data_IF_895187824288
#
_entry.id   IF_895187824288
#
_cell.length_a   1.000
_cell.length_b   1.000
_cell.length_c   1.000
_cell.angle_alpha   90.00
_cell.angle_beta   90.00
_cell.angle_gamma   90.00
#
_symmetry.space_group_name_H-M   'P 1'
#
loop_
_entity.id
_entity.type
_entity.pdbx_description
1 polymer ?
#
# COMPACT_ATOMS: atom_id res chain seq x y z
N UNK A 1 8.52 -10.20 -16.55
CA UNK A 1 7.51 -10.44 -15.29
C UNK A 1 7.12 -9.60 -14.67
N UNK A 2 5.82 -10.05 -14.32
CA UNK A 2 5.00 -8.69 -13.69
C UNK A 2 4.93 -8.52 -12.02
N UNK A 3 5.07 -7.88 -11.27
CA UNK A 3 4.79 -7.99 -9.83
C UNK A 3 3.39 -6.93 -10.01
N UNK A 4 2.42 -7.83 -8.96
CA UNK A 4 0.86 -7.15 -8.72
C UNK A 4 0.51 -7.49 -7.22
N UNK A 5 1.05 -6.26 -6.66
CA UNK A 5 1.21 -6.14 -4.93
C UNK A 5 -0.46 -5.46 -4.89
N UNK A 6 -0.89 -6.12 -3.92
CA UNK A 6 -2.27 -4.89 -3.54
C UNK A 6 -2.20 -4.30 -2.24
N UNK A 7 -1.32 -3.85 -1.78
CA UNK A 7 -0.71 -2.58 -0.95
C UNK A 7 0.65 -2.08 -1.11
N UNK A 8 0.98 -1.10 -0.95
CA UNK A 8 2.33 -0.78 -0.55
C UNK A 8 2.86 -0.92 0.79
N UNK A 9 2.84 -1.81 1.56
CA UNK A 9 2.75 -1.35 3.12
C UNK A 9 5.08 -2.25 3.45
N UNK A 10 5.19 -2.44 4.46
CA UNK A 10 6.30 -2.88 4.53
C UNK A 10 7.09 -4.27 4.22
N UNK A 11 5.96 -5.27 4.32
CA UNK A 11 5.96 -6.05 3.68
C UNK A 11 6.16 -6.45 2.24
N UNK A 12 5.77 -5.77 1.72
CA UNK A 12 5.68 -5.57 0.16
C UNK A 12 6.48 -4.75 -0.21
N UNK A 13 7.60 -3.89 0.62
CA UNK A 13 8.62 -3.17 0.35
C UNK A 13 9.75 -4.23 0.40
N UNK A 14 9.57 -5.11 1.55
CA UNK A 14 10.79 -5.70 1.98
C UNK A 14 10.93 -6.87 0.59
N UNK A 15 9.80 -7.14 -0.01
CA UNK A 15 9.49 -7.83 -1.19
C UNK A 15 10.17 -6.95 -2.85
N UNK A 16 9.30 -6.05 -2.57
CA UNK A 16 10.49 -4.80 -4.09
C UNK A 16 11.71 -4.94 -3.67
N UNK A 17 12.52 -4.17 -2.29
CA UNK A 17 13.89 -4.39 -2.01
C UNK A 17 14.50 -5.55 -2.65
N UNK A 18 13.59 -6.61 -2.07
CA UNK A 18 14.41 -7.86 -2.91
C UNK A 18 14.78 -7.72 -4.82
N UNK A 19 13.93 -7.28 -5.11
CA UNK A 19 13.67 -7.15 -6.56
C UNK A 19 14.29 -6.64 -6.87
N UNK A 20 14.65 -5.34 -6.55
CA UNK A 20 15.52 -4.38 -6.61
C UNK A 20 17.04 -4.99 -6.56
N UNK A 21 17.07 -5.80 -5.47
CA UNK A 21 18.70 -6.19 -5.41
C UNK A 21 19.26 -7.41 -6.48
N UNK A 22 18.33 -7.95 -6.64
CA UNK A 22 18.06 -8.82 -7.89
C UNK A 22 18.58 -8.70 -9.37
N UNK A 23 18.53 -9.88 -10.30
CA UNK A 23 18.46 -9.15 -11.92
C UNK A 23 16.43 -8.75 -11.97
N UNK A 24 16.11 -9.15 -11.59
CA UNK A 24 14.57 -8.50 -11.58
C UNK A 24 13.97 -7.52 -11.64
N UNK A 25 15.12 -6.51 -11.24
CA UNK A 25 14.95 -5.09 -10.91
C UNK A 25 13.83 -3.92 -12.00
N UNK A 26 14.07 -4.54 -13.37
CA UNK A 26 13.22 -3.84 -14.71
C UNK A 26 11.82 -4.66 -14.56
N UNK A 27 11.49 -5.70 -14.24
CA UNK A 27 10.13 -6.19 -14.39
C UNK A 27 8.91 -4.82 -13.37
N UNK A 28 7.98 -4.85 -14.09
CA UNK A 28 7.05 -3.85 -14.46
C UNK A 28 6.34 -4.33 -12.69
N UNK A 29 6.35 -3.04 -12.14
CA UNK A 29 5.61 -3.19 -10.06
C UNK A 29 4.54 -2.62 -10.61
N UNK A 30 3.54 -2.98 -10.05
CA UNK A 30 1.69 -2.52 -10.31
C UNK A 30 1.09 -2.80 -8.32
N UNK A 31 0.37 -1.96 -8.32
CA UNK A 31 0.29 -1.91 -6.44
C UNK A 31 -1.49 -1.74 -6.73
N UNK A 32 -2.31 -2.25 -6.27
CA UNK A 32 -4.06 -2.26 -6.89
C UNK A 32 -4.41 -0.76 -5.68
N UNK A 33 -3.78 -0.89 -4.80
CA UNK A 33 -4.34 -0.11 -3.77
C UNK A 33 -3.03 0.98 -3.24
N UNK A 34 -3.23 2.36 -3.92
CA UNK A 34 -2.64 3.56 -3.88
C UNK A 34 -2.59 3.94 -2.64
N UNK A 35 -1.75 4.31 -2.49
CA UNK A 35 -1.53 5.10 -0.95
C UNK A 35 -0.75 7.15 -1.32
N UNK A 36 -0.42 6.84 -2.38
CA UNK A 36 -0.16 8.34 -2.95
C UNK A 36 1.57 8.19 -2.94
N UNK A 37 1.78 7.66 -2.27
CA UNK A 37 3.85 7.58 -1.95
C UNK A 37 4.45 6.52 -2.73
N UNK A 38 3.89 5.45 -3.84
CA UNK A 38 4.61 4.34 -4.25
C UNK A 38 5.86 5.33 -5.06
N UNK A 39 6.73 4.57 -5.01
CA UNK A 39 8.41 4.63 -5.51
C UNK A 39 7.66 5.03 -7.02
N UNK A 40 8.76 5.99 -8.25
CA UNK A 40 8.66 6.25 -9.20
C UNK A 40 8.52 5.14 -10.24
N UNK A 41 9.16 3.72 -9.91
CA UNK A 41 9.27 2.90 -11.25
C UNK A 41 7.55 1.99 -10.75
N UNK A 42 7.13 2.03 -9.58
CA UNK A 42 6.16 1.35 -9.26
C UNK A 42 4.87 2.16 -10.52
N UNK A 43 3.45 1.58 -10.66
CA UNK A 43 1.99 2.23 -11.34
C UNK A 43 0.84 1.65 -10.43
N UNK A 44 0.31 2.33 -10.64
CA UNK A 44 -1.02 2.00 -9.92
C UNK A 44 -2.71 2.58 -11.14
N UNK A 45 -3.49 1.35 -11.31
CA UNK A 45 -4.56 1.42 -11.86
C UNK A 45 -5.14 3.27 -12.14
N UNK A 46 -5.20 3.72 -10.26
CA UNK A 46 -5.72 5.15 -10.35
C UNK A 46 -4.54 6.29 -10.93
N UNK A 47 -3.24 6.24 -10.41
CA UNK A 47 -2.24 7.01 -11.54
C UNK A 47 -2.06 6.98 -13.04
N UNK A 48 -2.76 5.66 -13.39
CA UNK A 48 -2.55 5.55 -14.64
C UNK A 48 -3.71 6.38 -15.63
N UNK A 49 -4.99 6.09 -15.00
CA UNK A 49 -6.09 6.48 -16.26
C UNK A 49 -6.48 8.33 -15.32
N UNK A 50 -5.93 8.33 -14.56
CA UNK A 50 -5.89 10.13 -13.90
C UNK A 50 -4.66 10.76 -14.44
N UNK A 51 -3.69 10.14 -15.06
CA UNK A 51 -3.03 10.66 -15.79
C UNK A 51 -1.47 11.99 -14.60
N UNK A 52 -1.72 11.20 -13.49
CA UNK A 52 -1.13 11.76 -12.12
C UNK A 52 0.60 11.51 -12.56
N UNK A 53 1.41 11.39 -13.40
CA UNK A 53 2.46 10.77 -13.76
C UNK A 53 3.55 12.26 -12.80
N UNK A 54 4.37 11.73 -12.13
CA UNK A 54 5.57 12.48 -11.76
C UNK A 54 5.95 13.53 -12.86
N UNK A 55 5.72 14.63 -12.59
CA UNK A 55 5.97 16.29 -12.89
C UNK A 55 7.30 16.43 -12.17
N UNK A 56 8.58 16.93 -13.01
CA UNK A 56 9.62 17.04 -12.09
C UNK A 56 9.59 18.01 -11.21
N UNK A 57 8.80 19.02 -10.97
CA UNK A 57 8.97 20.00 -10.44
C UNK A 57 7.72 20.25 -9.08
N UNK A 58 7.00 18.91 -8.91
CA UNK A 58 5.73 18.91 -7.97
C UNK A 58 7.11 18.39 -6.78
N UNK A 59 6.14 18.56 -5.83
CA UNK A 59 7.06 18.85 -4.41
C UNK A 59 5.74 18.11 -3.20
N UNK A 60 6.14 17.49 -1.95
CA UNK A 60 4.74 16.86 -1.01
C UNK A 60 4.41 18.21 -0.47
N UNK A 61 2.83 18.22 -0.36
CA UNK A 61 2.89 19.47 0.90
C UNK A 61 3.12 19.26 2.55
N UNK A 62 3.96 20.31 2.82
CA UNK A 62 4.37 20.57 4.27
C UNK A 62 3.15 20.84 5.01
N UNK A 63 2.60 20.11 6.55
CA UNK A 63 1.28 20.63 7.13
C UNK A 63 0.74 21.98 6.59
N UNK A 64 1.57 23.06 6.59
CA UNK A 64 0.63 24.47 7.06
C UNK A 64 0.63 24.53 5.27
N UNK A 65 0.65 23.75 4.24
CA UNK A 65 0.71 23.79 3.11
C UNK A 65 -1.08 23.58 2.34
N UNK A 66 -1.81 22.78 3.44
CA UNK A 66 -3.20 21.97 3.07
C UNK A 66 -4.11 23.32 2.85
N UNK A 67 -4.38 23.22 1.75
CA UNK A 67 -5.64 24.44 1.44
C UNK A 67 -6.60 24.38 2.47
N UNK A 68 -6.93 25.91 3.26
CA UNK A 68 -8.02 25.60 3.95
C UNK A 68 -8.41 26.98 4.05
N UNK A 69 -10.36 27.20 4.22
CA UNK A 69 -10.77 28.16 4.46
C UNK A 69 -10.09 29.50 4.79
N UNK A 70 -10.39 31.01 4.66
CA UNK A 70 -9.73 32.04 5.03
C UNK A 70 -9.78 32.30 6.08
N UNK A 71 -8.10 32.73 6.65
CA UNK A 71 -8.39 32.77 8.04
C UNK A 71 -8.72 31.57 9.27
N UNK A 72 -8.38 30.42 8.83
CA UNK A 72 -7.94 29.45 9.40
C UNK A 72 -7.25 28.77 10.26
N UNK A 73 -6.88 28.52 11.24
CA UNK A 73 -5.71 27.96 11.80
C UNK A 73 -5.19 26.45 11.22
N UNK A 74 -3.82 26.59 11.42
CA UNK A 74 -3.50 24.86 11.00
C UNK A 74 -2.12 25.25 12.54
N UNK A 75 -2.50 23.74 13.44
CA UNK A 75 -1.50 24.06 14.61
C UNK A 75 -0.72 22.44 14.13
N UNK A 76 0.62 22.17 13.88
CA UNK A 76 1.19 21.21 14.13
C UNK A 76 2.13 20.73 15.48
N UNK A 77 2.23 19.48 15.70
CA UNK A 77 2.89 18.63 16.05
C UNK A 77 3.88 17.45 15.71
N UNK A 78 5.26 17.17 15.81
CA UNK A 78 5.51 15.73 15.55
C UNK A 78 4.92 14.94 14.83
N UNK A 79 3.52 14.46 15.50
CA UNK A 79 2.75 13.44 14.85
C UNK A 79 2.01 13.44 13.65
N UNK A 80 1.21 14.66 14.00
CA UNK A 80 -0.26 15.16 13.65
C UNK A 80 -0.28 16.86 12.97
N UNK A 81 -1.08 17.23 12.74
CA UNK A 81 -1.43 18.95 13.08
C UNK A 81 -3.51 18.86 12.41
N UNK A 82 -3.65 19.98 13.45
CA UNK A 82 -4.69 20.10 13.21
C UNK A 82 -5.64 21.24 12.81
N UNK A 83 -6.88 21.20 12.19
CA UNK A 83 -6.92 22.69 11.45
C UNK A 83 -8.32 23.30 12.37
N UNK A 84 -8.48 24.46 13.13
CA UNK A 84 -9.49 24.88 13.63
C UNK A 84 -10.10 26.15 12.74
N UNK A 85 -11.31 26.43 12.98
CA UNK A 85 -12.14 27.64 12.99
C UNK A 85 -12.51 28.35 14.47
N UNK A 86 -12.06 29.79 14.73
CA UNK A 86 -12.06 30.16 15.87
C UNK A 86 -11.89 29.72 16.81
N UNK A 87 -11.19 28.45 16.75
CA UNK A 87 -10.60 27.53 18.27
C UNK A 87 -11.38 26.31 17.87
N UNK A 88 -12.29 26.31 17.38
CA UNK A 88 -13.37 24.94 16.86
C UNK A 88 -12.78 24.04 15.89
N UNK A 89 -12.33 22.51 16.23
CA UNK A 89 -11.48 21.64 15.17
C UNK A 89 -12.72 21.68 14.24
N UNK A 90 -11.94 21.53 12.85
CA UNK A 90 -12.82 21.15 12.15
C UNK A 90 -12.09 19.99 10.88
N UNK A 91 -10.62 20.13 11.04
CA UNK A 91 -10.50 19.04 10.56
C UNK A 91 -8.71 18.58 11.30
N UNK A 92 -8.14 17.11 11.05
CA UNK A 92 -6.66 16.49 11.25
C UNK A 92 -6.18 16.02 10.36
N UNK A 93 -5.09 16.46 10.09
CA UNK A 93 -4.04 16.18 8.89
C UNK A 93 -2.93 15.33 9.20
N UNK A 94 -2.73 13.77 8.71
CA UNK A 94 -2.37 13.33 9.43
C UNK A 94 -0.84 12.76 8.55
N UNK A 95 0.72 12.51 8.78
CA UNK A 95 1.49 12.94 7.94
C UNK A 95 2.01 11.77 7.60
N UNK A 96 2.83 11.43 6.79
CA UNK A 96 3.20 10.18 6.05
C UNK A 96 4.57 10.08 7.06
N UNK A 97 4.31 8.37 6.80
CA UNK A 97 5.49 8.10 7.44
C UNK A 97 6.22 7.52 6.72
N UNK A 98 7.93 8.01 7.54
CA UNK A 98 9.02 7.98 6.12
C UNK A 98 10.22 9.43 6.67
N UNK A 99 11.18 9.11 5.91
CA UNK A 99 12.54 9.99 6.53
C UNK A 99 12.10 11.68 6.64
N UNK A 100 10.62 12.37 5.65
CA UNK A 100 10.87 13.68 5.98
C UNK A 100 10.01 14.21 7.04
N UNK A 101 9.71 14.67 8.18
CA UNK A 101 8.49 15.07 9.48
C UNK A 101 7.60 15.59 8.17
N UNK A 102 6.67 15.68 8.93
CA UNK A 102 5.26 16.50 8.62
C UNK A 102 5.07 16.45 7.38
N UNK A 103 5.24 15.69 6.54
CA UNK A 103 4.91 15.85 5.29
C UNK A 103 3.08 15.05 4.86
N UNK A 104 2.18 15.29 4.63
CA UNK A 104 0.83 15.32 4.57
C UNK A 104 0.59 14.17 3.95
N UNK A 105 0.01 13.02 4.52
CA UNK A 105 -0.20 11.64 3.46
C UNK A 105 -2.02 11.91 3.14
N UNK A 106 -3.16 12.31 4.29
CA UNK A 106 -3.88 12.69 4.18
C UNK A 106 -4.54 13.66 5.35
N UNK A 107 -5.73 14.00 5.12
CA UNK A 107 -6.74 15.21 6.07
C UNK A 107 -8.05 14.30 6.69
N UNK A 108 -8.12 14.66 7.46
CA UNK A 108 -9.55 14.52 8.13
C UNK A 108 -10.71 15.92 7.71
N UNK A 109 -11.45 15.85 7.48
CA UNK A 109 -12.64 16.98 7.69
C UNK A 109 -14.14 16.69 8.66
N UNK A 110 -14.17 17.26 9.74
CA UNK A 110 -15.00 17.29 10.70
C UNK A 110 -16.17 17.75 9.99
N UNK A 111 -17.48 17.53 11.05
CA UNK A 111 -18.87 17.97 10.71
C UNK A 111 -19.07 18.79 11.95
N UNK A 112 -19.89 19.77 12.87
CA UNK A 112 -19.89 20.15 14.14
C UNK A 112 -20.13 19.30 14.80
N UNK A 113 -20.17 18.24 14.62
CA UNK A 113 -20.57 16.98 15.87
C UNK A 113 -19.33 16.32 15.54
N UNK A 114 -18.22 16.87 15.47
CA UNK A 114 -17.09 16.23 15.34
C UNK A 114 -16.80 14.99 14.68
N UNK A 115 -17.62 14.68 13.72
CA UNK A 115 -17.53 13.44 12.81
C UNK A 115 -16.94 13.49 11.96
N UNK A 116 -16.12 12.42 10.80
CA UNK A 116 -15.47 12.34 9.77
C UNK A 116 -16.30 12.67 8.78
N UNK A 117 -16.44 13.76 7.69
CA UNK A 117 -17.41 13.77 6.58
C UNK A 117 -16.33 13.43 4.95
N UNK A 118 -15.15 13.67 5.46
CA UNK A 118 -14.45 13.28 4.41
C UNK A 118 -13.21 13.52 4.68
N UNK A 119 -12.19 12.58 4.16
CA UNK A 119 -11.01 12.30 3.84
C UNK A 119 -10.14 12.56 1.94
N UNK A 120 -9.16 13.64 2.31
CA UNK A 120 -8.76 14.16 1.29
C UNK A 120 -7.09 13.06 1.59
N UNK A 121 -6.65 12.46 0.05
CA UNK A 121 -5.76 11.59 0.51
C UNK A 121 -5.12 12.61 -0.83
N UNK A 122 -3.54 12.92 0.13
CA UNK A 122 -2.56 13.73 -0.55
C UNK A 122 -0.94 12.48 -1.70
N UNK A 123 -0.54 13.31 -2.68
CA UNK A 123 0.59 12.44 -3.02
C UNK A 123 1.72 12.59 -2.59
N UNK A 124 2.94 11.76 -2.92
CA UNK A 124 4.60 12.31 -3.01
C UNK A 124 4.48 13.90 -3.89
N UNK A 125 3.50 14.35 -4.52
CA UNK A 125 3.76 15.21 -5.67
C UNK A 125 2.99 16.42 -5.20
N UNK A 126 2.49 16.32 -3.70
CA UNK A 126 1.40 17.25 -3.26
C UNK A 126 0.08 17.57 -3.57
N UNK A 127 -0.29 16.53 -4.76
CA UNK A 127 -1.80 16.41 -5.07
C UNK A 127 -2.78 15.89 -4.37
N UNK A 128 -3.83 16.44 -4.19
CA UNK A 128 -5.19 16.15 -3.82
C UNK A 128 -5.17 15.06 -4.36
N UNK A 129 -5.24 13.70 -4.92
CA UNK A 129 -5.04 12.70 -5.70
C UNK A 129 -6.87 11.95 -5.61
N UNK A 130 -7.35 11.98 -4.38
CA UNK A 130 -8.68 11.50 -4.12
C UNK A 130 -9.11 11.77 -2.75
N UNK A 131 -10.07 11.88 -2.40
CA UNK A 131 -11.16 12.22 -1.52
C UNK A 131 -12.20 10.79 -1.16
N UNK A 132 -12.52 10.38 -0.24
CA UNK A 132 -13.09 9.35 0.63
C UNK A 132 -14.44 10.27 1.70
N UNK A 133 -15.57 9.94 0.59
CA UNK A 133 -16.78 10.36 1.63
C UNK A 133 -17.59 9.83 2.19
N UNK A 134 -17.54 9.81 3.73
CA UNK A 134 -18.60 9.19 4.76
C UNK A 134 -19.67 9.02 5.33
N UNK A 135 -20.67 8.32 5.40
CA UNK A 135 -21.95 8.46 5.96
C UNK A 135 -21.94 9.28 7.50
N UNK A 136 -23.18 9.43 8.19
CA UNK A 136 -23.62 10.07 9.68
C UNK A 136 -23.06 9.22 10.42
N UNK A 137 -22.90 7.76 9.98
CA UNK A 137 -22.79 6.18 11.03
C UNK A 137 -21.14 6.06 10.93
N UNK A 138 -20.33 6.72 10.19
CA UNK A 138 -19.15 7.13 9.94
C UNK A 138 -18.54 5.89 8.93
N UNK A 139 -18.77 5.41 7.86
CA UNK A 139 -19.00 4.25 7.14
C UNK A 139 -18.64 4.89 5.78
N UNK A 140 -17.29 4.34 4.88
CA UNK A 140 -16.95 4.76 3.51
C UNK A 140 -18.51 4.97 2.42
N UNK A 141 -18.53 5.54 2.21
CA UNK A 141 -19.80 5.60 1.03
C UNK A 141 -19.04 5.61 -0.40
N UNK A 142 -17.85 6.38 -0.70
CA UNK A 142 -17.55 6.13 -2.15
C UNK A 142 -16.22 6.74 -2.10
N UNK A 143 -15.43 6.88 -2.92
CA UNK A 143 -13.86 7.28 -3.05
C UNK A 143 -13.65 7.82 -4.24
N UNK A 144 -13.41 8.98 -4.33
CA UNK A 144 -12.99 9.90 -6.07
C UNK A 144 -12.05 9.97 -6.12
N UNK A 145 -11.31 9.66 -7.51
CA UNK A 145 -9.93 10.21 -7.71
C UNK A 145 -10.26 11.15 -9.02
N UNK A 146 -9.06 12.34 -8.21
CA UNK A 146 -8.42 13.58 -9.50
C UNK A 146 -7.41 13.25 -10.59
N UNK A 147 -7.91 14.07 -11.25
CA UNK A 147 -6.34 14.92 -11.60
C UNK A 147 -5.68 15.89 -11.46
N UNK A 148 -4.66 16.37 -12.04
CA UNK A 148 -3.69 17.13 -10.86
C UNK A 148 -4.48 18.30 -10.97
N UNK A 149 -5.06 18.76 -12.22
CA UNK A 149 -6.04 19.84 -11.97
C UNK A 149 -7.46 19.72 -11.45
N UNK A 150 -7.75 18.49 -10.70
CA UNK A 150 -8.94 18.67 -9.62
C UNK A 150 -10.01 17.85 -10.42
N UNK A 151 -9.85 17.68 -11.40
CA UNK A 151 -10.93 17.00 -12.39
C UNK A 151 -11.19 15.67 -11.93
N UNK A 152 -12.30 14.83 -11.32
CA UNK A 152 -12.91 13.84 -10.71
C UNK A 152 -13.23 13.04 -12.05
N UNK A 153 -12.50 11.95 -12.20
CA UNK A 153 -11.84 10.77 -13.12
C UNK A 153 -12.56 9.36 -13.11
N UNK A 154 -12.45 9.05 -11.61
CA UNK A 154 -12.85 7.50 -11.18
C UNK A 154 -13.46 8.04 -10.04
N UNK A 155 -14.71 6.91 -9.64
CA UNK A 155 -15.64 7.10 -8.94
C UNK A 155 -15.71 5.33 -8.26
N UNK A 156 -15.36 4.90 -6.88
CA UNK A 156 -15.69 3.95 -6.43
C UNK A 156 -16.91 4.35 -5.52
N UNK A 157 -18.04 2.96 -5.61
CA UNK A 157 -18.81 3.36 -4.71
C UNK A 157 -19.13 1.97 -3.74
N UNK A 158 -18.31 2.47 -2.46
CA UNK A 158 -18.72 0.90 -1.55
C UNK A 158 -19.35 0.58 -1.28
N UNK A 159 -20.30 0.97 -1.26
CA UNK A 159 -22.40 0.37 -1.46
C UNK A 159 -22.65 -0.51 -2.27
N UNK A 160 -22.53 -0.14 -3.37
CA UNK A 160 -22.97 -0.69 -4.57
C UNK A 160 -21.50 -1.81 -5.30
N UNK A 161 -20.48 -1.52 -5.10
CA UNK A 161 -19.01 -1.98 -5.18
C UNK A 161 -19.18 -1.49 -6.79
N UNK A 162 -19.80 -0.86 -7.70
CA UNK A 162 -19.52 0.16 -8.80
C UNK A 162 -18.53 0.54 -8.99
N UNK A 163 -17.63 1.05 -9.86
CA UNK A 163 -16.44 1.44 -10.13
C UNK A 163 -16.59 2.21 -11.52
N UNK A 164 -17.17 3.64 -11.71
CA UNK A 164 -17.60 4.67 -12.69
C UNK A 164 -15.90 5.17 -13.13
N UNK A 165 -15.58 4.77 -14.31
CA UNK A 165 -14.16 5.91 -15.13
C UNK A 165 -14.59 6.28 -16.34
N UNK A 166 -14.25 7.94 -16.10
CA UNK A 166 -14.22 8.58 -16.94
C UNK A 166 -13.17 8.83 -17.60
N UNK A 167 -12.46 8.28 -19.43
CA UNK A 167 -11.43 8.30 -19.45
C UNK A 167 -11.66 8.70 -21.10
N UNK A 168 -10.69 9.24 -21.58
CA UNK A 168 -10.62 9.70 -23.12
C UNK A 168 -11.82 9.96 -24.22
N UNK A 169 -12.31 10.82 -22.83
CA UNK A 169 -13.87 11.11 -23.30
C UNK A 169 -15.27 10.06 -23.29
N UNK A 170 -14.55 9.11 -22.94
CA UNK A 170 -15.49 7.75 -22.39
C UNK A 170 -16.14 7.61 -21.16
N UNK A 171 -17.25 6.97 -20.54
CA UNK A 171 -17.65 6.73 -19.20
C UNK A 171 -17.51 5.27 -19.73
N UNK A 172 -16.81 4.18 -18.98
CA UNK A 172 -16.85 3.02 -18.27
C UNK A 172 -17.41 2.66 -17.29
N UNK A 173 -18.37 1.80 -17.00
CA UNK A 173 -18.84 1.26 -15.83
C UNK A 173 -18.32 -0.49 -15.54
N UNK A 174 -18.29 -0.53 -14.69
CA UNK A 174 -17.57 -1.37 -13.59
C UNK A 174 -18.37 -2.48 -12.43
N UNK A 175 -18.81 -3.74 -12.62
CA UNK A 175 -20.09 -3.56 -11.79
C UNK A 175 -18.91 -4.09 -10.24
N UNK A 176 -18.05 -4.00 -10.10
CA UNK A 176 -16.44 -4.40 -9.16
C UNK A 176 -15.28 -3.76 -9.81
N UNK A 177 -14.49 -3.40 -8.81
CA UNK A 177 -12.98 -3.24 -8.41
C UNK A 177 -11.93 -4.22 -9.40
N UNK A 178 -12.67 -5.48 -9.16
CA UNK A 178 -12.04 -7.26 -9.86
C UNK A 178 -12.16 -6.18 -11.61
N UNK A 179 -13.61 -6.41 -11.79
CA UNK A 179 -13.57 -5.66 -13.35
C UNK A 179 -13.25 -4.54 -13.52
N UNK A 180 -12.61 -3.22 -13.19
CA UNK A 180 -11.91 -2.42 -13.47
C UNK A 180 -10.61 -2.51 -13.42
N UNK A 181 -9.83 -3.15 -12.44
CA UNK A 181 -8.39 -3.98 -12.80
C UNK A 181 -8.46 -4.55 -13.85
N UNK A 182 -8.91 -5.54 -14.06
CA UNK A 182 -9.17 -6.34 -15.24
C UNK A 182 -8.79 -5.38 -16.48
N UNK A 183 -9.65 -4.87 -16.96
CA UNK A 183 -10.04 -3.93 -17.65
C UNK A 183 -8.46 -3.04 -17.87
N UNK A 184 -7.70 -2.51 -16.44
CA UNK A 184 -6.49 -1.55 -16.73
C UNK A 184 -5.72 -2.63 -17.35
N UNK A 185 -5.28 -4.13 -16.75
CA UNK A 185 -4.55 -4.95 -17.14
C UNK A 185 -4.50 -5.48 -18.73
N UNK A 186 -5.70 -5.13 -19.26
CA UNK A 186 -5.77 -5.21 -20.12
C UNK A 186 -5.59 -4.08 -21.50
N UNK A 187 -5.91 -2.92 -20.81
CA UNK A 187 -5.28 -1.56 -21.41
C UNK A 187 -3.89 -1.82 -21.55
N UNK A 188 -2.62 -2.05 -20.56
CA UNK A 188 -1.01 -2.08 -20.65
C UNK A 188 -1.19 -3.55 -21.20
N UNK A 189 -1.90 -4.66 -21.81
CA UNK A 189 -1.74 -5.43 -23.01
C UNK A 189 -0.62 -6.70 -22.53
N UNK A 190 -1.11 -6.90 -21.16
CA UNK A 190 -0.28 -7.78 -20.08
C UNK A 190 -0.68 -9.01 -19.88
N UNK A 191 -2.00 -9.46 -20.33
CA UNK A 191 -2.90 -10.31 -19.69
C UNK A 191 -1.92 -11.69 -20.27
N UNK A 192 -0.74 -11.70 -20.86
CA UNK A 192 -0.27 -13.28 -21.03
C UNK A 192 1.65 -13.66 -20.76
N UNK A 193 1.40 -12.25 -19.74
CA UNK A 193 2.55 -12.15 -18.75
C UNK A 193 2.51 -13.04 -17.73
N UNK A 194 3.46 -13.53 -16.82
CA UNK A 194 3.86 -14.23 -15.81
C UNK A 194 4.13 -13.42 -14.72
N UNK A 195 2.90 -13.36 -13.49
CA UNK A 195 2.66 -12.58 -12.53
C UNK A 195 3.43 -12.51 -10.90
N UNK A 196 3.66 -12.33 -10.43
CA UNK A 196 3.99 -12.36 -8.76
C UNK A 196 3.17 -11.60 -8.11
N UNK A 197 2.20 -11.93 -7.44
CA UNK A 197 1.36 -11.54 -6.55
C UNK A 197 1.67 -11.91 -4.78
N UNK A 198 1.24 -11.10 -4.15
CA UNK A 198 1.52 -10.92 -2.46
C UNK A 198 0.94 -11.24 -1.74
N UNK A 199 -0.72 -11.48 -2.17
CA UNK A 199 -1.58 -11.54 -1.45
C UNK A 199 -3.06 -12.46 -1.69
N UNK A 200 -3.40 -13.07 -1.19
CA UNK A 200 -4.77 -13.58 -1.50
C UNK A 200 -5.88 -12.96 -1.76
N UNK A 201 -6.16 -11.95 -1.82
CA UNK A 201 -7.15 -10.65 -2.04
C UNK A 201 -7.48 -9.92 -3.69
N UNK A 202 -7.20 -8.91 -3.79
CA UNK A 202 -7.56 -8.91 -4.95
C UNK A 202 -6.15 -9.33 -5.95
N UNK A 203 -5.48 -8.82 -6.14
CA UNK A 203 -4.26 -10.29 -7.00
C UNK A 203 -4.47 -11.34 -6.69
N UNK A 204 -5.23 -11.98 -6.32
CA UNK A 204 -5.62 -13.05 -6.55
C UNK A 204 -6.91 -13.53 -7.71
N UNK A 205 -7.63 -12.87 -7.31
CA UNK A 205 -8.56 -12.36 -7.65
C UNK A 205 -8.54 -12.12 -9.23
N UNK A 206 -7.39 -11.14 -9.66
CA UNK A 206 -7.36 -10.87 -10.67
C UNK A 206 -6.63 -12.27 -11.52
N UNK A 207 -5.41 -12.99 -10.95
CA UNK A 207 -5.33 -13.71 -11.82
C UNK A 207 -5.99 -15.33 -12.10
N UNK A 208 -7.08 -15.28 -10.65
CA UNK A 208 -7.82 -16.53 -11.59
C UNK A 208 -8.97 -15.99 -12.40
N UNK A 209 -9.27 -14.75 -12.89
CA UNK A 209 -9.99 -14.21 -14.22
C UNK A 209 -9.16 -14.11 -14.77
N UNK A 210 -8.16 -14.15 -15.57
CA UNK A 210 -7.60 -13.84 -16.28
C UNK A 210 -7.50 -15.18 -17.38
N UNK A 211 -7.77 -14.80 -18.85
CA UNK A 211 -8.30 -15.92 -19.62
C UNK A 211 -6.82 -16.46 -20.17
N UNK A 212 -6.35 -15.87 -20.27
CA UNK A 212 -4.68 -16.71 -20.54
C UNK A 212 -4.02 -17.67 -19.72
N UNK A 213 -3.52 -18.71 -20.23
CA UNK A 213 -2.75 -19.76 -19.20
C UNK A 213 -1.41 -19.45 -18.99
N UNK A 214 -1.22 -19.51 -18.07
CA UNK A 214 0.39 -18.95 -17.21
C UNK A 214 1.07 -19.98 -16.20
N UNK A 215 2.28 -19.75 -15.86
CA UNK A 215 2.62 -20.13 -14.80
C UNK A 215 2.64 -18.74 -13.42
N UNK A 216 2.87 -18.73 -12.46
CA UNK A 216 2.71 -17.59 -11.99
C UNK A 216 2.59 -17.25 -10.22
N UNK A 217 3.64 -16.84 -9.15
CA UNK A 217 4.04 -17.15 -8.13
C UNK A 217 3.21 -16.63 -6.93
N UNK A 218 2.22 -16.92 -6.13
CA UNK A 218 2.42 -16.39 -4.93
C UNK A 218 3.66 -16.30 -3.78
N UNK A 219 3.76 -14.86 -3.27
CA UNK A 219 4.28 -14.74 -2.47
C UNK A 219 3.85 -14.51 -1.02
N UNK A 220 3.55 -15.61 -0.19
CA UNK A 220 2.99 -15.53 1.21
C UNK A 220 3.17 -14.93 2.09
N UNK A 221 2.84 -14.04 2.75
CA UNK A 221 3.82 -12.93 3.69
C UNK A 221 2.97 -12.87 4.99
N UNK A 222 1.58 -13.47 4.86
CA UNK A 222 0.85 -13.01 6.33
C UNK A 222 1.06 -14.43 6.92
N UNK A 223 0.63 -14.30 8.19
CA UNK A 223 0.96 -16.08 9.16
C UNK A 223 -0.88 -16.71 9.01
N UNK A 224 -0.71 -18.03 8.86
CA UNK A 224 -2.13 -18.97 8.88
C UNK A 224 -2.72 -18.70 10.07
N UNK A 225 -2.19 -18.84 10.82
CA UNK A 225 -2.83 -19.12 12.28
C UNK A 225 -3.55 -20.62 12.83
N UNK A 226 -2.84 -21.45 12.37
CA UNK A 226 -3.14 -22.83 12.24
C UNK A 226 -4.12 -23.28 11.15
N UNK A 227 -4.33 -23.20 10.32
CA UNK A 227 -5.10 -23.16 9.10
C UNK A 227 -5.41 -22.67 7.71
N UNK A 228 -4.47 -22.85 6.66
CA UNK A 228 -4.25 -23.34 5.43
C UNK A 228 -5.64 -22.35 4.51
N UNK A 229 -5.38 -20.81 4.19
CA UNK A 229 -6.61 -20.32 3.45
C UNK A 229 -7.59 -20.91 2.52
N UNK A 230 -8.45 -20.89 2.47
CA UNK A 230 -9.68 -21.00 1.64
C UNK A 230 -9.12 -20.78 0.09
N UNK A 231 -8.54 -19.31 -0.15
CA UNK A 231 -8.06 -18.71 -1.34
C UNK A 231 -6.94 -19.85 -1.74
N UNK A 232 -5.80 -20.22 -1.21
CA UNK A 232 -5.11 -20.98 -1.10
C UNK A 232 -5.17 -22.19 -1.55
N UNK A 233 -6.06 -22.86 -0.79
CA UNK A 233 -6.55 -24.70 -1.59
C UNK A 233 -7.43 -23.94 -2.45
N UNK A 234 -8.29 -22.98 -3.13
CA UNK A 234 -8.58 -23.10 -4.58
C UNK A 234 -7.68 -22.64 -5.54
N UNK A 235 -6.64 -21.94 -5.04
CA UNK A 235 -5.42 -21.88 -6.31
C UNK A 235 -4.84 -22.93 -6.40
N UNK A 236 -4.68 -24.35 -5.56
CA UNK A 236 -3.58 -25.58 -5.68
C UNK A 236 -4.87 -26.43 -6.25
N UNK A 237 -6.20 -26.47 -6.22
CA UNK A 237 -7.11 -27.48 -6.38
C UNK A 237 -7.03 -27.85 -8.23
N UNK A 238 -6.55 -26.78 -9.07
CA UNK A 238 -6.23 -27.30 -10.36
C UNK A 238 -6.66 -26.68 -11.50
N UNK A 239 -7.94 -26.07 -11.30
CA UNK A 239 -9.20 -25.57 -12.13
C UNK A 239 -9.24 -24.34 -12.80
N UNK A 240 -7.42 -23.25 -12.28
CA UNK A 240 -7.60 -22.22 -12.76
C UNK A 240 -6.38 -22.12 -14.06
N UNK A 241 -6.51 -22.03 -15.16
CA UNK A 241 -5.77 -21.47 -16.53
C UNK A 241 -4.36 -21.16 -15.92
N UNK A 242 -4.21 -20.80 -15.00
CA UNK A 242 -3.18 -20.29 -14.33
C UNK A 242 -2.94 -21.32 -13.46
N UNK A 243 -1.28 -21.61 -13.27
CA UNK A 243 -0.54 -22.58 -12.26
C UNK A 243 -0.34 -21.54 -11.20
N UNK A 244 -0.20 -21.92 -10.43
CA UNK A 244 0.59 -21.04 -9.21
C UNK A 244 1.55 -21.45 -8.13
N UNK A 245 2.84 -21.67 -8.13
CA UNK A 245 3.86 -21.67 -7.06
C UNK A 245 3.32 -20.87 -6.05
N UNK A 246 3.56 -21.47 -4.16
CA UNK A 246 3.52 -20.40 -3.21
C UNK A 246 5.02 -20.40 -2.59
N UNK A 247 5.34 -18.96 -2.60
CA UNK A 247 6.67 -18.68 -1.77
C UNK A 247 6.93 -18.55 -0.40
N UNK A 248 7.18 -19.19 0.67
CA UNK A 248 6.58 -18.49 2.11
C UNK A 248 8.53 -18.06 1.95
N UNK A 249 8.58 -16.74 2.57
CA UNK A 249 9.96 -16.67 3.08
C UNK A 249 10.17 -16.05 4.35
N UNK A 250 8.77 -16.34 5.42
CA UNK A 250 9.43 -16.80 6.80
C UNK A 250 9.33 -18.62 6.93
N UNK A 251 10.50 -18.74 7.76
CA UNK A 251 10.68 -20.06 7.89
C UNK A 251 9.80 -20.76 8.60
N UNK A 252 9.47 -20.32 10.07
CA UNK A 252 8.58 -20.57 10.75
C UNK A 252 7.14 -21.09 10.41
N UNK A 253 6.82 -20.04 9.08
CA UNK A 253 5.20 -20.06 8.75
C UNK A 253 5.78 -21.03 7.39
N UNK A 254 6.46 -21.27 6.55
CA UNK A 254 6.74 -22.53 5.79
C UNK A 254 6.80 -23.62 6.69
N UNK A 255 7.33 -23.64 7.63
CA UNK A 255 7.08 -24.98 8.74
C UNK A 255 6.04 -25.74 8.94
N UNK A 256 5.14 -24.25 9.20
CA UNK A 256 4.00 -24.59 10.07
C UNK A 256 2.65 -25.00 8.70
N UNK A 257 3.22 -24.37 7.84
CA UNK A 257 2.80 -24.55 6.36
C UNK A 257 2.35 -25.68 6.15
N UNK A 258 3.72 -26.46 5.83
CA UNK A 258 4.31 -27.71 5.31
C UNK A 258 3.33 -28.65 6.37
N UNK A 259 3.09 -28.54 8.12
CA UNK A 259 2.57 -29.06 8.48
C UNK A 259 1.24 -29.72 8.74
N UNK A 260 0.54 -28.34 7.98
CA UNK A 260 -1.21 -28.30 7.95
C UNK A 260 -1.81 -28.38 7.08
N UNK A 261 -1.07 -27.94 5.46
CA UNK A 261 -1.70 -28.33 4.26
C UNK A 261 -1.52 -29.76 4.06
N UNK A 262 -2.23 -29.81 2.78
CA UNK A 262 -2.56 -31.55 2.08
C UNK A 262 -1.65 -31.39 0.82
N UNK A 263 -1.21 -32.49 0.50
CA UNK A 263 -0.50 -33.03 -0.10
C UNK A 263 -0.39 -31.89 -1.73
N UNK A 264 -1.57 -31.70 -2.45
CA UNK A 264 -1.70 -30.77 -3.06
C UNK A 264 -1.12 -29.42 -3.08
N UNK A 265 -1.13 -28.76 -1.89
CA UNK A 265 -1.22 -27.48 -1.09
C UNK A 265 0.60 -27.56 -1.22
N UNK A 266 0.68 -28.49 -0.51
CA UNK A 266 2.64 -28.65 -0.08
C UNK A 266 3.43 -28.65 -1.17
N UNK A 267 3.00 -29.62 -2.36
CA UNK A 267 3.44 -29.67 -3.44
C UNK A 267 3.90 -28.98 -4.35
N UNK A 268 2.81 -27.18 -3.76
CA UNK A 268 3.05 -26.31 -4.33
C UNK A 268 4.04 -25.06 -3.54
N UNK A 269 4.20 -25.29 -2.43
CA UNK A 269 5.30 -24.86 -1.42
C UNK A 269 6.28 -24.70 -1.86
N UNK A 270 7.42 -23.84 -1.97
CA UNK A 270 8.72 -23.60 -1.61
C UNK A 270 9.44 -22.61 -0.63
N UNK A 271 9.97 -23.08 -0.08
CA UNK A 271 10.43 -21.96 0.38
C UNK A 271 11.58 -21.05 0.10
N UNK A 272 11.30 -19.77 0.55
CA UNK A 272 12.51 -18.36 0.03
C UNK A 272 12.68 -17.26 1.24
N UNK A 273 12.87 -16.32 1.01
CA UNK A 273 13.52 -15.16 1.48
C UNK A 273 13.66 -14.05 0.96
N UNK A 274 13.97 -13.18 1.79
CA UNK A 274 14.09 -11.47 1.23
C UNK A 274 15.79 -11.33 1.12
N UNK A 275 16.50 -10.20 -0.03
CA UNK A 275 17.54 -10.63 -0.14
C UNK A 275 17.77 -8.86 0.25
N UNK A 276 18.16 -8.63 1.52
CA UNK A 276 18.95 -6.90 2.54
C UNK A 276 19.92 -6.49 1.69
N UNK A 277 19.94 -5.11 1.50
CA UNK A 277 21.52 -4.69 0.59
C UNK A 277 21.83 -3.87 1.75
N UNK A 278 22.46 -4.67 2.93
CA UNK A 278 23.51 -4.46 3.87
C UNK A 278 24.53 -3.00 3.73
N UNK A 279 24.21 -2.12 4.05
CA UNK A 279 25.14 -0.77 3.68
C UNK A 279 25.91 -0.73 4.36
N UNK A 280 26.39 -1.34 5.78
CA UNK A 280 28.01 -1.51 6.06
C UNK A 280 28.12 -2.54 6.39
N UNK A 281 29.02 -3.30 6.75
CA UNK A 281 29.58 -4.11 7.76
C UNK A 281 29.72 -4.04 9.45
N UNK A 282 29.70 -4.76 10.49
CA UNK A 282 29.57 -4.50 12.00
C UNK A 282 31.38 -4.07 12.05
N UNK A 283 31.64 -3.08 12.69
CA UNK A 283 32.88 -2.81 12.73
C UNK A 283 33.39 -2.98 14.66
N UNK A 284 32.97 -3.57 15.42
CA UNK A 284 32.81 -4.07 16.70
C UNK A 284 33.32 -2.79 17.57
N UNK A 285 33.20 -1.72 17.24
CA UNK A 285 33.06 -0.41 18.10
C UNK A 285 32.11 -0.52 19.16
N UNK A 286 33.02 0.22 20.44
CA UNK A 286 32.37 0.18 21.71
C UNK A 286 31.09 1.26 21.83
N UNK A 287 30.46 2.14 20.78
CA UNK A 287 29.89 2.88 20.46
C UNK A 287 28.30 2.39 20.24
N UNK A 288 27.04 2.80 21.28
CA UNK A 288 25.74 2.66 21.40
C UNK A 288 25.03 3.46 20.93
N UNK A 289 24.13 3.82 19.88
CA UNK A 289 22.99 4.40 19.33
C UNK A 289 21.59 3.95 20.13
N UNK A 290 20.84 4.82 20.85
CA UNK A 290 19.29 4.73 21.26
C UNK A 290 18.66 5.52 20.43
N UNK A 291 17.75 5.22 19.62
CA UNK A 291 16.46 6.10 19.67
C UNK A 291 15.24 6.65 20.24
N UNK A 292 15.24 7.50 21.21
CA UNK A 292 14.15 7.79 22.07
C UNK A 292 12.92 8.36 21.93
N UNK A 293 12.20 8.63 22.07
CA UNK A 293 11.12 10.07 22.04
C UNK A 293 10.22 10.13 23.62
N UNK A 294 11.33 9.47 24.57
CA UNK A 294 10.87 9.60 26.13
C UNK A 294 12.44 9.76 26.82
N UNK A 295 12.34 10.62 28.01
CA UNK A 295 13.55 10.65 28.81
C UNK A 295 13.73 8.97 29.43
N UNK A 296 13.31 8.62 29.69
CA UNK A 296 13.02 7.24 30.54
C UNK A 296 13.78 6.30 30.09
N UNK A 297 14.91 5.74 29.90
CA UNK A 297 15.05 4.53 29.31
C UNK A 297 15.34 3.82 30.45
N UNK A 298 14.41 2.81 30.11
CA UNK A 298 14.38 1.31 31.17
C UNK A 298 16.12 0.89 31.37
N UNK A 299 16.65 0.64 33.10
CA UNK A 299 17.52 -0.01 32.83
C UNK A 299 19.01 0.91 32.78
N UNK A 300 19.21 2.08 32.27
CA UNK A 300 19.80 2.65 31.27
C UNK A 300 21.09 3.36 32.38
N UNK A 301 20.56 3.23 33.88
CA UNK A 301 21.63 3.56 35.10
C UNK A 301 22.30 2.01 35.27
N UNK A 302 21.73 1.09 35.43
CA UNK A 302 22.31 0.04 35.47
C UNK A 302 23.12 -1.00 34.50
N UNK A 303 22.76 -0.52 33.05
CA UNK A 303 23.46 -0.66 31.73
C UNK A 303 25.17 0.03 31.75
N UNK A 304 24.98 1.36 31.98
CA UNK A 304 26.64 2.60 31.87
C UNK A 304 26.85 2.04 33.56
N UNK A 305 26.55 1.66 34.74
CA UNK A 305 27.45 1.28 35.78
C UNK A 305 28.44 0.45 35.30
N UNK A 306 27.30 -0.57 34.69
CA UNK A 306 27.90 -2.58 34.77
C UNK A 306 28.84 -2.62 33.32
N UNK A 307 28.60 -1.44 32.32
CA UNK A 307 29.36 -1.66 31.08
C UNK A 307 29.78 -0.15 31.12
N UNK A 308 31.15 0.16 31.65
CA UNK A 308 31.88 1.33 31.52
C UNK A 308 32.78 1.54 30.49
N UNK A 309 33.34 0.60 29.58
CA UNK A 309 33.91 0.26 28.20
C UNK A 309 32.82 0.97 26.72
N UNK A 310 31.76 0.79 27.18
CA UNK A 310 31.04 0.80 26.34
C UNK A 310 30.05 2.17 26.00
#
# INVERSE_FOLDING_TARGET
MIKLFDYFNDHSRKLYESFKASKLEKDLTIVLNDNGFLPDDIISPYQFFADNHNSENMKPRFFNQVTVPAFWEIKGSNNSATINDMGRLRGKIFYQSGERPRIVSRVEWFDDQQRVRFVDYYSKNGIKFAQTVYDLNRKAILKKYMTVEGKEVIYENFVTSDVILDWQGKSYFFPSKLAFVLFFIKQLEITEHHFVINSLALPFSVLYNLPSNGSDVLVWQEQCDGNVPGNMQLMCKGDMKRHCNIIIPDKNEYETMLNIADAKVQSRILQGGYLYNYRSRNRYTKEIVILTNSDQLRNIKVLVETLPDF
#
